data_IF_431731069987
#
_entry.id   IF_431731069987
#
_cell.length_a   1.000
_cell.length_b   1.000
_cell.length_c   1.000
_cell.angle_alpha   90.00
_cell.angle_beta   90.00
_cell.angle_gamma   90.00
#
_symmetry.space_group_name_H-M   'P 1'
#
loop_
_entity.id
_entity.type
_entity.pdbx_description
1 polymer ?
#
# COMPACT_ATOMS: atom_id res chain seq x y z
N UNK A 1 10.93 8.71 -7.43
CA UNK A 1 9.80 9.01 -7.76
C UNK A 1 8.47 8.33 -7.76
N UNK A 2 7.38 9.03 -7.56
CA UNK A 2 5.85 8.43 -7.00
C UNK A 2 6.04 7.35 -5.56
N UNK A 3 7.06 7.75 -4.77
CA UNK A 3 7.33 6.98 -3.18
C UNK A 3 7.19 8.04 -1.77
N UNK A 4 6.20 9.26 -2.14
CA UNK A 4 5.73 9.62 -1.02
C UNK A 4 5.15 9.87 -0.27
N UNK A 5 4.50 10.13 0.80
CA UNK A 5 3.63 9.86 1.47
C UNK A 5 2.98 11.28 2.16
N UNK A 6 1.87 11.32 2.34
CA UNK A 6 1.13 12.94 2.59
C UNK A 6 1.95 13.23 4.08
N UNK A 7 2.57 14.64 4.28
CA UNK A 7 2.87 15.21 5.28
C UNK A 7 2.05 14.89 6.50
N UNK A 8 0.91 14.49 6.65
CA UNK A 8 0.38 14.31 7.86
C UNK A 8 0.46 13.28 8.51
N UNK A 9 0.91 11.82 7.42
CA UNK A 9 1.25 10.51 7.87
C UNK A 9 2.21 10.74 7.85
N UNK A 10 3.64 11.52 7.26
CA UNK A 10 4.95 11.65 7.54
C UNK A 10 5.05 12.31 9.36
N UNK A 11 4.28 13.53 9.28
CA UNK A 11 4.41 14.05 11.02
C UNK A 11 3.57 13.34 12.10
N UNK A 12 3.18 12.21 11.85
CA UNK A 12 1.84 11.62 13.07
C UNK A 12 2.86 11.33 14.18
N UNK A 13 4.09 10.68 13.79
CA UNK A 13 4.40 9.81 15.21
C UNK A 13 5.32 11.22 16.07
N UNK A 14 5.73 12.56 15.37
CA UNK A 14 5.90 14.12 15.85
C UNK A 14 4.80 14.27 17.23
N UNK A 15 3.22 13.96 16.80
CA UNK A 15 2.45 14.62 16.93
C UNK A 15 2.11 13.54 18.44
N UNK A 16 2.29 12.39 18.05
CA UNK A 16 1.79 11.38 18.95
C UNK A 16 3.14 11.71 20.13
N UNK A 17 4.15 11.51 19.88
CA UNK A 17 5.73 11.62 21.55
C UNK A 17 5.27 13.37 21.79
N UNK A 18 4.80 14.01 21.02
CA UNK A 18 4.30 15.44 21.51
C UNK A 18 3.04 15.60 23.05
N UNK A 19 1.84 14.82 22.12
CA UNK A 19 0.91 14.96 22.88
C UNK A 19 0.42 13.05 23.49
N UNK A 20 1.18 12.28 23.87
CA UNK A 20 0.69 11.15 24.64
C UNK A 20 1.31 10.66 25.90
N UNK A 21 1.07 11.20 26.85
CA UNK A 21 2.25 11.17 27.85
C UNK A 21 2.29 9.66 28.30
N UNK A 22 1.74 8.67 27.40
CA UNK A 22 1.42 7.51 28.11
C UNK A 22 2.83 6.36 27.00
N UNK A 23 3.09 7.38 26.12
CA UNK A 23 4.65 7.35 25.81
C UNK A 23 5.68 7.37 26.48
N UNK A 24 5.63 7.71 27.61
CA UNK A 24 6.92 8.44 28.32
C UNK A 24 7.31 7.05 29.23
N UNK A 25 8.65 7.03 29.28
CA UNK A 25 9.59 5.72 29.12
C UNK A 25 9.40 4.47 28.47
N UNK A 26 8.58 4.86 27.51
CA UNK A 26 8.61 3.92 26.34
C UNK A 26 9.72 4.13 25.18
N UNK A 27 10.20 2.96 24.48
CA UNK A 27 11.62 3.35 23.33
C UNK A 27 10.47 3.29 21.93
N UNK A 28 9.89 5.03 21.79
CA UNK A 28 9.31 4.98 20.72
C UNK A 28 10.34 5.73 19.73
N UNK A 29 9.90 4.57 18.98
CA UNK A 29 10.80 5.00 17.58
C UNK A 29 10.48 5.77 16.28
N UNK A 30 10.59 6.72 16.26
CA UNK A 30 9.67 7.87 15.14
C UNK A 30 11.33 8.47 14.01
N UNK A 31 11.67 7.86 14.27
CA UNK A 31 12.84 8.13 13.00
C UNK A 31 12.49 7.78 11.31
N UNK A 32 12.69 8.89 10.39
CA UNK A 32 12.07 9.01 8.98
C UNK A 32 13.39 7.87 8.07
N UNK A 33 12.45 7.20 7.57
CA UNK A 33 13.01 5.91 6.94
C UNK A 33 11.83 5.91 5.57
N UNK A 34 13.53 5.40 4.44
CA UNK A 34 12.59 5.36 3.07
C UNK A 34 12.72 3.91 2.91
N UNK A 35 11.36 2.99 2.46
CA UNK A 35 11.78 1.85 2.20
C UNK A 35 11.71 1.34 0.50
N UNK A 36 11.16 2.21 0.08
CA UNK A 36 11.26 2.05 -1.78
C UNK A 36 12.96 1.94 -2.13
N UNK A 37 13.52 2.30 -1.59
CA UNK A 37 14.91 1.62 -1.90
C UNK A 37 15.48 0.75 -0.89
N UNK A 38 16.18 -0.73 -1.21
CA UNK A 38 16.03 -1.42 -0.30
C UNK A 38 17.66 -1.29 0.62
N UNK A 39 19.03 -1.09 -0.51
CA UNK A 39 19.91 -1.01 0.39
C UNK A 39 20.06 0.35 0.91
N UNK A 40 19.16 1.41 0.79
CA UNK A 40 19.61 2.27 1.43
C UNK A 40 18.65 2.76 2.96
N UNK A 41 17.23 1.48 2.93
CA UNK A 41 16.69 1.25 3.77
C UNK A 41 17.78 0.35 5.18
N UNK A 42 18.34 -0.83 4.77
CA UNK A 42 19.30 -1.42 5.53
C UNK A 42 20.50 -0.80 6.07
N UNK A 43 21.01 -0.11 5.19
CA UNK A 43 22.09 0.87 5.82
C UNK A 43 21.88 1.66 6.73
N UNK A 44 21.02 2.73 6.17
CA UNK A 44 20.23 3.43 7.65
C UNK A 44 19.52 3.46 8.86
N UNK A 45 19.10 1.73 8.63
CA UNK A 45 18.61 1.62 9.85
C UNK A 45 19.66 0.84 10.38
N UNK A 46 20.51 0.01 10.26
CA UNK A 46 22.09 -0.52 10.66
C UNK A 46 22.89 0.33 11.42
N UNK A 47 22.97 1.48 10.43
CA UNK A 47 24.18 2.65 11.00
C UNK A 47 23.45 3.91 11.76
N UNK A 48 22.46 4.33 11.72
CA UNK A 48 21.60 5.58 12.05
C UNK A 48 20.63 5.09 13.37
N UNK A 49 19.78 4.43 12.26
CA UNK A 49 18.40 4.27 13.16
C UNK A 49 18.46 3.15 14.31
N UNK A 50 18.83 2.21 14.26
CA UNK A 50 18.61 0.81 15.34
C UNK A 50 19.90 1.02 16.73
N UNK A 51 21.33 1.53 16.30
CA UNK A 51 22.14 1.85 17.38
C UNK A 51 21.57 3.33 18.04
N UNK A 52 20.56 3.71 18.28
CA UNK A 52 20.42 4.51 18.85
C UNK A 52 19.03 4.13 20.22
N UNK A 53 18.84 2.71 19.59
CA UNK A 53 17.86 2.30 20.74
C UNK A 53 18.16 0.80 20.90
N UNK A 54 19.16 0.12 20.55
CA UNK A 54 19.68 -1.22 20.55
C UNK A 54 20.51 -1.46 20.44
N UNK A 55 21.83 -2.39 21.16
CA UNK A 55 22.97 -2.73 21.05
C UNK A 55 23.11 -4.12 20.25
N UNK A 56 24.55 -4.14 19.87
CA UNK A 56 24.51 -5.74 19.13
C UNK A 56 24.02 -6.03 17.82
N UNK A 57 23.09 -5.28 17.25
CA UNK A 57 23.06 -5.90 15.99
C UNK A 57 23.39 -5.75 14.82
N UNK A 58 24.08 -6.37 14.52
CA UNK A 58 24.87 -6.36 12.99
C UNK A 58 24.08 -5.79 11.53
N UNK A 59 25.05 -5.70 10.81
CA UNK A 59 24.19 -4.95 9.36
C UNK A 59 23.95 -6.23 8.35
N UNK A 60 24.47 -7.29 8.68
CA UNK A 60 23.80 -8.70 8.35
C UNK A 60 22.44 -9.31 8.74
N UNK A 61 22.32 -9.16 10.07
CA UNK A 61 21.37 -9.08 10.49
C UNK A 61 20.32 -8.60 9.74
N UNK A 62 19.90 -7.05 9.51
CA UNK A 62 19.13 -6.02 9.30
C UNK A 62 18.98 -6.40 8.05
N UNK A 63 20.00 -6.79 7.01
CA UNK A 63 20.09 -7.20 5.65
C UNK A 63 19.03 -8.62 5.57
N UNK A 64 19.07 -9.39 6.18
CA UNK A 64 18.51 -10.71 6.23
C UNK A 64 16.96 -10.84 6.46
N UNK A 65 16.61 -9.60 7.66
CA UNK A 65 15.33 -9.26 8.19
C UNK A 65 14.71 -8.38 7.38
N UNK A 66 14.97 -7.54 6.23
CA UNK A 66 14.89 -6.67 5.36
C UNK A 66 14.53 -7.69 4.05
N UNK A 67 15.13 -8.58 3.70
CA UNK A 67 15.22 -9.38 2.65
C UNK A 67 14.22 -10.45 2.61
N UNK A 68 13.89 -11.14 3.86
CA UNK A 68 12.65 -11.62 4.00
C UNK A 68 11.29 -10.57 4.10
N UNK A 69 11.09 -9.38 4.32
CA UNK A 69 10.12 -8.66 4.57
C UNK A 69 9.57 -8.00 3.47
N UNK A 70 10.62 -7.55 2.30
CA UNK A 70 10.73 -7.58 0.71
C UNK A 70 9.94 -8.73 0.38
N UNK A 71 10.35 -10.01 0.48
CA UNK A 71 9.92 -10.87 0.00
C UNK A 71 8.48 -11.32 -0.02
N UNK A 72 8.30 -11.38 1.42
CA UNK A 72 6.91 -11.51 1.93
C UNK A 72 5.83 -10.25 1.31
N UNK A 73 6.39 -8.94 1.28
CA UNK A 73 5.13 -8.03 0.76
C UNK A 73 5.30 -8.37 -0.93
N UNK A 74 5.77 -8.85 -1.30
CA UNK A 74 5.68 -9.41 -3.07
C UNK A 74 5.16 -10.12 -3.46
N UNK A 75 5.49 -11.25 -2.33
CA UNK A 75 4.77 -12.48 -2.57
C UNK A 75 3.21 -12.08 -2.03
N UNK A 76 2.84 -11.25 -0.91
CA UNK A 76 0.96 -10.75 -0.89
C UNK A 76 0.61 -9.76 -1.74
N UNK A 77 1.64 -9.07 -2.44
CA UNK A 77 1.17 -8.13 -3.82
C UNK A 77 0.70 -9.02 -4.53
N UNK A 78 1.13 -10.04 -4.52
CA UNK A 78 1.21 -11.44 -5.57
C UNK A 78 -0.60 -12.06 -5.30
N UNK A 79 -0.31 -12.33 -4.32
CA UNK A 79 -1.41 -12.82 -4.22
C UNK A 79 -3.02 -12.46 -4.37
N UNK A 80 -2.55 -11.24 -4.16
CA UNK A 80 -3.92 -9.80 -4.43
C UNK A 80 -4.21 -9.99 -5.98
N UNK A 81 -3.12 -9.52 -6.78
CA UNK A 81 -3.24 -9.51 -7.75
C UNK A 81 -4.48 -10.98 -8.95
N UNK A 82 -3.50 -12.16 -8.23
CA UNK A 82 -4.25 -13.45 -8.55
C UNK A 82 -5.05 -13.15 -8.17
N UNK A 83 -5.54 -13.09 -7.17
CA UNK A 83 -6.91 -13.04 -6.15
C UNK A 83 -7.98 -11.84 -7.34
N UNK A 84 -7.67 -10.92 -7.30
CA UNK A 84 -8.18 -10.08 -8.70
C UNK A 84 -8.36 -10.80 -10.34
N UNK A 85 -7.46 -11.09 -10.13
CA UNK A 85 -7.52 -12.01 -11.81
C UNK A 85 -8.94 -12.71 -11.85
N UNK A 86 -8.96 -13.93 -10.93
CA UNK A 86 -9.79 -14.99 -10.74
C UNK A 86 -11.30 -14.26 -10.62
N UNK A 87 -11.39 -13.02 -9.61
CA UNK A 87 -12.45 -12.49 -9.45
C UNK A 87 -13.34 -12.02 -10.60
N UNK A 88 -12.32 -11.70 -11.86
CA UNK A 88 -12.21 -10.49 -12.95
C UNK A 88 -13.30 -11.48 -13.69
N UNK A 89 -12.05 -12.73 -14.01
CA UNK A 89 -12.41 -13.37 -15.26
C UNK A 89 -13.97 -14.44 -14.54
N UNK A 90 -14.32 -14.97 -13.26
CA UNK A 90 -15.61 -15.04 -12.71
C UNK A 90 -16.86 -14.32 -13.15
N UNK A 91 -16.31 -12.99 -12.92
CA UNK A 91 -17.58 -11.97 -13.15
C UNK A 91 -17.59 -11.88 -14.97
N UNK A 92 -16.90 -11.89 -15.33
CA UNK A 92 -16.86 -12.01 -16.68
C UNK A 92 -17.20 -13.11 -17.54
N UNK A 93 -17.27 -14.35 -16.85
CA UNK A 93 -17.75 -15.92 -17.39
C UNK A 93 -19.69 -15.51 -16.64
N UNK A 94 -20.12 -14.66 -15.55
CA UNK A 94 -21.25 -14.48 -15.07
C UNK A 94 -21.72 -13.46 -15.91
N UNK A 95 -21.31 -12.62 -16.93
CA UNK A 95 -21.55 -11.40 -17.31
C UNK A 95 -22.23 -10.60 -16.58
N UNK A 96 -21.22 -10.04 -15.63
CA UNK A 96 -21.20 -9.03 -14.54
C UNK A 96 -20.56 -7.94 -14.66
N UNK A 97 -20.98 -6.59 -14.17
CA UNK A 97 -20.68 -5.33 -14.39
C UNK A 97 -19.05 -5.91 -13.05
N UNK A 98 -18.06 -5.19 -13.21
CA UNK A 98 -17.02 -5.44 -12.25
C UNK A 98 -16.78 -4.13 -11.62
N UNK A 99 -16.74 -3.55 -10.70
CA UNK A 99 -16.79 -2.46 -9.67
C UNK A 99 -15.40 -2.46 -9.02
N UNK A 100 -14.21 -1.46 -9.47
CA UNK A 100 -13.52 -1.07 -8.56
C UNK A 100 -13.38 -0.61 -7.66
N UNK A 101 -12.98 -1.23 -6.44
CA UNK A 101 -13.18 0.02 -5.35
C UNK A 101 -11.63 0.09 -5.07
N UNK A 102 -12.06 1.85 -5.36
CA UNK A 102 -10.64 2.67 -5.66
C UNK A 102 -10.54 3.51 -4.44
N UNK A 103 -9.03 3.53 -2.87
CA UNK A 103 -9.35 4.28 -2.34
C UNK A 103 -7.41 3.40 -2.01
N UNK A 104 -7.41 4.38 -0.47
CA UNK A 104 -6.19 3.55 0.11
C UNK A 104 -6.91 2.26 0.85
N UNK A 105 -5.29 1.42 1.56
CA UNK A 105 -5.64 -0.05 1.63
C UNK A 105 -6.59 0.34 3.30
N UNK A 106 -6.57 1.04 3.70
CA UNK A 106 -8.18 1.47 4.91
C UNK A 106 -8.96 1.29 4.72
N UNK A 107 -9.40 1.36 3.52
CA UNK A 107 -11.09 2.11 2.94
C UNK A 107 -11.50 0.37 2.74
N UNK A 108 -10.52 -0.26 2.56
CA UNK A 108 -11.10 -1.86 2.45
C UNK A 108 -11.51 -2.58 4.25
N UNK A 109 -10.94 -2.03 4.89
CA UNK A 109 -11.18 -2.46 6.36
C UNK A 109 -12.98 -2.74 6.41
N UNK A 110 -13.27 -3.27 7.09
CA UNK A 110 -14.66 -3.64 7.45
C UNK A 110 -15.27 -2.54 8.34
N UNK A 111 -14.58 -2.17 9.35
CA UNK A 111 -15.21 -0.62 10.11
C UNK A 111 -15.18 0.47 8.89
N UNK A 112 -14.27 0.88 8.28
CA UNK A 112 -13.86 1.94 7.47
C UNK A 112 -14.98 1.80 6.13
N UNK A 113 -14.94 0.63 5.51
CA UNK A 113 -15.90 0.58 4.47
C UNK A 113 -17.45 0.26 4.65
N UNK A 114 -17.86 0.35 5.98
CA UNK A 114 -19.80 0.46 6.25
C UNK A 114 -20.09 -0.82 5.64
N UNK A 115 -19.75 -1.44 4.46
CA UNK A 115 -19.94 -2.65 4.06
C UNK A 115 -20.41 -2.38 2.25
N UNK A 116 -19.92 -1.47 1.71
CA UNK A 116 -20.14 -0.43 0.37
C UNK A 116 -19.86 -2.02 -0.14
N UNK A 117 -19.10 -2.43 -0.03
CA UNK A 117 -18.34 -3.84 -0.62
C UNK A 117 -19.48 -4.43 -1.20
N UNK A 118 -20.28 -5.31 0.00
CA UNK A 118 -21.53 -5.91 0.73
C UNK A 118 -22.66 -5.54 -0.53
N UNK A 119 -23.17 -3.90 -0.45
CA UNK A 119 -23.92 -3.31 -1.26
C UNK A 119 -23.61 -3.63 -2.25
N UNK A 120 -22.08 -3.27 -3.06
CA UNK A 120 -22.31 -3.38 -4.28
C UNK A 120 -22.12 -4.58 -4.95
N UNK A 121 -21.99 -5.81 -4.31
CA UNK A 121 -22.06 -7.36 -4.78
C UNK A 121 -23.30 -7.65 -4.48
N UNK A 122 -24.62 -7.23 -3.63
CA UNK A 122 -25.89 -7.38 -3.41
C UNK A 122 -26.81 -6.82 -4.72
N UNK A 123 -25.85 -5.88 -5.22
CA UNK A 123 -26.95 -5.33 -6.75
C UNK A 123 -26.07 -5.84 -7.83
N UNK A 124 -25.63 -7.15 -7.73
CA UNK A 124 -25.14 -8.33 -8.54
C UNK A 124 -23.72 -7.56 -9.42
N UNK A 125 -23.40 -6.93 -8.88
CA UNK A 125 -21.61 -6.66 -9.64
C UNK A 125 -20.72 -7.28 -8.68
N UNK A 126 -19.38 -7.80 -9.39
CA UNK A 126 -17.80 -8.24 -8.63
C UNK A 126 -17.31 -6.55 -8.40
N UNK A 127 -17.16 -7.32 -7.10
CA UNK A 127 -15.30 -5.80 -6.56
C UNK A 127 -14.44 -6.46 -6.66
N UNK A 128 -13.46 -5.52 -6.95
CA UNK A 128 -12.02 -5.55 -7.02
C UNK A 128 -11.05 -4.35 -6.21
N UNK A 129 -10.28 -4.63 -5.89
CA UNK A 129 -9.84 -3.34 -5.70
C UNK A 129 -8.31 -2.55 -6.32
N UNK A 130 -8.28 -1.51 -6.38
CA UNK A 130 -7.24 -1.18 -7.32
C UNK A 130 -5.93 -1.52 -7.08
N UNK A 131 -5.40 -1.99 -6.05
CA UNK A 131 -4.11 -2.70 -5.75
C UNK A 131 -3.99 -4.60 -6.83
N UNK A 132 -4.98 -4.67 -7.04
CA UNK A 132 -5.43 -5.96 -7.97
C UNK A 132 -5.19 -5.80 -9.35
N UNK A 133 -5.42 -4.67 -9.66
CA UNK A 133 -4.93 -4.26 -11.16
C UNK A 133 -3.94 -3.05 -11.58
N UNK A 134 -3.71 -2.42 -10.57
CA UNK A 134 -2.78 -1.08 -10.92
C UNK A 134 -1.46 -1.20 -11.87
N UNK A 135 -1.26 -2.74 -11.73
CA UNK A 135 0.25 -3.37 -12.45
C UNK A 135 -0.20 -3.95 -13.42
N UNK A 136 -1.36 -3.61 -14.08
CA UNK A 136 -1.59 -3.88 -15.65
C UNK A 136 -1.40 -2.71 -16.32
N UNK A 137 -1.12 -1.86 -15.91
CA UNK A 137 -0.71 -0.44 -16.80
C UNK A 137 0.51 -0.13 -16.71
N UNK A 138 1.17 0.72 -18.11
CA UNK A 138 2.58 1.13 -17.79
C UNK A 138 2.68 2.51 -16.95
N UNK A 139 3.28 2.70 -16.88
CA UNK A 139 3.61 4.28 -16.26
C UNK A 139 3.23 5.20 -17.60
N UNK A 140 2.30 5.90 -17.54
CA UNK A 140 2.07 7.07 -18.23
C UNK A 140 2.47 8.54 -17.63
N UNK A 141 2.28 9.32 -18.53
CA UNK A 141 2.38 10.96 -17.85
C UNK A 141 1.22 11.39 -17.51
N UNK A 142 0.92 12.13 -16.35
CA UNK A 142 -0.08 12.73 -15.62
C UNK A 142 0.13 14.39 -15.73
N UNK A 143 -0.83 15.17 -16.18
CA UNK A 143 -1.53 16.69 -15.90
C UNK A 143 -1.48 16.88 -14.59
N UNK A 144 -0.84 16.20 -13.95
CA UNK A 144 -0.29 16.94 -12.19
C UNK A 144 0.34 16.19 -12.11
N UNK A 145 0.97 16.57 -10.99
CA UNK A 145 2.30 15.62 -10.24
C UNK A 145 2.13 14.96 -9.61
N UNK A 146 2.67 13.44 -10.26
CA UNK A 146 2.19 12.15 -9.74
C UNK A 146 3.48 11.70 -8.84
N UNK A 147 3.25 12.33 -7.56
CA UNK A 147 4.58 12.11 -6.41
C UNK A 147 4.13 10.95 -5.03
N UNK A 148 2.67 10.82 -5.28
CA UNK A 148 1.68 9.98 -4.30
C UNK A 148 2.20 8.28 -4.71
N UNK A 149 2.99 7.67 -3.67
CA UNK A 149 2.84 6.15 -3.95
C UNK A 149 1.16 5.94 -4.23
N UNK A 150 0.49 5.58 -3.08
CA UNK A 150 -1.62 5.47 -3.51
C UNK A 150 -2.01 6.45 -4.52
N UNK A 151 -1.67 7.70 -4.57
CA UNK A 151 -2.68 8.18 -5.94
C UNK A 151 -1.93 7.87 -7.27
N UNK A 152 -0.67 7.42 -7.18
CA UNK A 152 -0.11 6.73 -8.31
C UNK A 152 -0.68 5.56 -9.05
N UNK A 153 -0.95 4.32 -8.17
CA UNK A 153 -1.50 3.40 -8.21
C UNK A 153 -3.15 3.43 -8.72
N UNK A 154 -3.84 4.57 -7.97
CA UNK A 154 -5.18 4.66 -8.29
C UNK A 154 -5.43 5.42 -10.03
N UNK A 155 -4.52 5.96 -10.05
CA UNK A 155 -4.42 6.73 -11.38
C UNK A 155 -3.75 5.60 -12.92
N UNK A 156 -3.69 4.66 -12.13
CA UNK A 156 -3.30 3.58 -13.04
C UNK A 156 -4.27 2.22 -12.99
N UNK A 157 -5.06 2.41 -11.69
CA UNK A 157 -6.56 1.67 -11.74
C UNK A 157 -7.72 2.54 -12.71
N UNK A 158 -7.37 3.65 -12.16
CA UNK A 158 -8.64 4.34 -13.55
C UNK A 158 -8.21 4.07 -14.92
N UNK A 159 -6.77 4.72 -15.16
CA UNK A 159 -6.53 4.32 -16.77
C UNK A 159 -6.77 2.84 -17.18
N UNK A 160 -6.56 1.85 -16.27
CA UNK A 160 -6.69 0.74 -16.68
C UNK A 160 -8.64 0.31 -17.19
N UNK A 161 -9.48 0.81 -16.12
CA UNK A 161 -10.88 0.91 -16.37
C UNK A 161 -11.54 1.55 -18.00
N UNK A 162 -11.07 2.77 -17.74
CA UNK A 162 -11.12 3.32 -19.58
C UNK A 162 -10.93 2.73 -20.56
N UNK A 163 -10.20 1.17 -20.51
CA UNK A 163 -9.92 0.72 -21.57
C UNK A 163 -10.76 -0.94 -21.36
N UNK A 164 -11.16 -1.07 -19.97
CA UNK A 164 -12.03 -2.11 -20.06
C UNK A 164 -13.92 -1.65 -20.16
N UNK A 165 -14.64 -2.31 -20.98
CA UNK A 165 -16.44 -2.44 -21.31
C UNK A 165 -17.31 -2.53 -20.29
N UNK A 166 -16.58 -3.46 -19.45
CA UNK A 166 -17.11 -4.46 -17.96
C UNK A 166 -16.90 -3.51 -16.83
N UNK A 167 -16.06 -2.55 -16.72
CA UNK A 167 -15.34 -2.18 -15.32
C UNK A 167 -15.28 -0.84 -14.92
N UNK A 168 -15.63 -0.41 -13.94
CA UNK A 168 -15.93 0.90 -13.63
C UNK A 168 -15.04 1.48 -12.08
#
# INVERSE_FOLDING_TARGET
>A
DNHYNCPVVAYYPEVLAGNCPELEGTKFIYDYVGIHRPKDFVHKMAKEVLPKYFGGISEKEVQAAADAAYAEYEAHMAKIRVKGSEIIDEARRQGKRIIVLAGRPYHVDPEVNHGIDRLITRHGAAVVTEDSISNRVQKFPTSVLNQWTYHSRLYAAAKYCTTQKDMD
#
